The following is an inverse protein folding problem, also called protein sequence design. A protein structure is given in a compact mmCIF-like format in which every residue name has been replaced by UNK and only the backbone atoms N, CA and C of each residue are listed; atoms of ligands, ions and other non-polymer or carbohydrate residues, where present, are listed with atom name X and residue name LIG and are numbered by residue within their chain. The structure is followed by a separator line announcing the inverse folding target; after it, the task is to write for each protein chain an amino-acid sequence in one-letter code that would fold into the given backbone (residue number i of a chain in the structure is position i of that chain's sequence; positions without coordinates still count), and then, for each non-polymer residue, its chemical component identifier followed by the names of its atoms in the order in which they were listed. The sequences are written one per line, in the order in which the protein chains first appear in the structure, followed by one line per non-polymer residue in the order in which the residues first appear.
data_IF_712166567705
#
_entry.id   IF_712166567705
#
_cell.length_a   1.000
_cell.length_b   1.000
_cell.length_c   1.000
_cell.angle_alpha   90.00
_cell.angle_beta   90.00
_cell.angle_gamma   90.00
#
_symmetry.space_group_name_H-M   'P 1'
#
loop_
_entity.id
_entity.type
_entity.pdbx_description
1 polymer ?
#
# COMPACT_ATOMS: atom_id res chain seq x y z
N UNK A 1 43.16 -6.53 -17.01
CA UNK A 1 42.15 -6.56 -15.88
C UNK A 1 41.38 -5.66 -16.46
N UNK A 2 40.48 -6.57 -17.31
CA UNK A 2 39.43 -5.55 -18.13
C UNK A 2 38.51 -5.17 -17.44
N UNK A 3 38.17 -4.22 -17.02
CA UNK A 3 36.67 -3.79 -16.56
C UNK A 3 35.48 -3.54 -17.12
N UNK A 4 34.69 -5.05 -17.10
CA UNK A 4 33.36 -4.89 -17.55
C UNK A 4 32.71 -3.88 -17.32
N UNK A 5 32.19 -2.73 -18.13
CA UNK A 5 31.17 -2.15 -18.03
C UNK A 5 30.20 -2.73 -17.63
N UNK A 6 29.60 -3.04 -16.75
CA UNK A 6 28.41 -3.50 -16.21
C UNK A 6 27.27 -2.14 -16.71
N UNK A 7 26.72 -2.02 -18.05
CA UNK A 7 25.73 -1.27 -18.09
C UNK A 7 24.58 -1.65 -17.25
N UNK A 8 24.02 -0.65 -16.70
CA UNK A 8 22.59 -0.91 -16.27
C UNK A 8 21.84 -2.02 -16.72
N UNK A 9 20.80 -2.63 -16.05
CA UNK A 9 20.07 -2.76 -17.38
C UNK A 9 19.49 -2.29 -18.47
N UNK A 10 19.37 -2.82 -19.18
CA UNK A 10 18.16 -1.69 -20.52
C UNK A 10 16.68 -1.11 -19.80
N UNK A 11 16.51 -2.01 -18.88
CA UNK A 11 15.05 -1.43 -18.58
C UNK A 11 15.36 -1.77 -16.78
N UNK A 12 15.81 -1.04 -15.65
CA UNK A 12 15.88 -1.33 -14.18
C UNK A 12 13.74 -0.83 -13.77
N UNK A 13 13.56 -2.32 -13.11
CA UNK A 13 12.14 -2.06 -12.73
C UNK A 13 12.33 -1.04 -11.56
N UNK A 14 10.80 -0.34 -11.79
CA UNK A 14 10.70 1.23 -11.17
C UNK A 14 9.84 0.96 -10.06
N UNK A 15 8.73 0.16 -10.25
CA UNK A 15 7.37 -0.39 -9.41
C UNK A 15 7.39 -1.43 -9.43
N UNK A 16 7.28 -1.86 -8.55
CA UNK A 16 6.83 -3.80 -7.75
C UNK A 16 5.28 -3.70 -7.19
N UNK A 17 4.53 -4.37 -8.06
CA UNK A 17 2.87 -4.19 -7.36
C UNK A 17 2.69 -5.57 -6.04
N UNK A 18 2.29 -5.18 -5.13
CA UNK A 18 2.30 -6.12 -4.05
C UNK A 18 0.92 -6.00 -3.77
N UNK A 19 0.56 -7.63 -4.47
CA UNK A 19 -0.64 -8.49 -4.49
C UNK A 19 -1.12 -9.44 -4.18
N UNK A 20 -1.70 -9.15 -2.43
CA UNK A 20 -1.83 -10.85 -1.90
C UNK A 20 -3.48 -11.06 -2.65
N UNK A 21 -3.62 -12.39 -2.83
CA UNK A 21 -5.10 -12.71 -3.06
C UNK A 21 -5.44 -13.80 -2.75
N UNK A 22 -6.46 -14.09 -2.42
CA UNK A 22 -7.35 -15.09 -2.07
C UNK A 22 -8.85 -15.95 -2.47
N UNK A 23 -8.90 -16.64 -3.37
CA UNK A 23 -10.17 -17.27 -3.33
C UNK A 23 -11.04 -16.35 -5.13
N UNK A 24 -10.38 -15.64 -5.57
CA UNK A 24 -10.76 -14.91 -6.22
C UNK A 24 -10.02 -14.91 -7.81
N UNK A 25 -10.09 -15.79 -8.54
CA UNK A 25 -9.71 -15.93 -10.03
C UNK A 25 -9.25 -15.09 -11.08
N UNK A 26 -11.11 -14.55 -10.92
CA UNK A 26 -11.63 -13.80 -12.02
C UNK A 26 -11.18 -12.56 -11.70
N UNK A 27 -11.56 -11.53 -10.57
CA UNK A 27 -11.08 -10.30 -9.80
C UNK A 27 -9.47 -10.46 -10.25
N UNK A 28 -8.49 -10.92 -9.81
CA UNK A 28 -7.21 -11.52 -10.15
C UNK A 28 -6.62 -11.16 -11.69
N UNK A 29 -7.63 -11.62 -12.52
CA UNK A 29 -7.32 -11.61 -13.79
C UNK A 29 -7.65 -9.96 -14.33
N UNK A 30 -8.82 -9.53 -13.99
CA UNK A 30 -9.39 -8.52 -14.27
C UNK A 30 -8.65 -7.73 -14.10
N UNK A 31 -8.14 -7.12 -12.22
CA UNK A 31 -7.35 -6.16 -12.08
C UNK A 31 -5.60 -6.18 -12.31
N UNK A 32 -5.34 -7.12 -12.75
CA UNK A 32 -3.85 -7.12 -13.51
C UNK A 32 -3.78 -7.14 -14.97
N UNK A 33 -5.53 -7.06 -15.53
CA UNK A 33 -5.52 -6.56 -17.06
C UNK A 33 -5.40 -5.32 -16.99
N UNK A 34 -6.26 -4.66 -16.47
CA UNK A 34 -6.64 -3.16 -15.99
C UNK A 34 -5.66 -2.12 -15.68
N UNK A 35 -4.73 -3.10 -14.98
CA UNK A 35 -3.39 -2.20 -14.44
C UNK A 35 -2.60 -2.17 -15.60
N UNK A 36 -2.19 -3.22 -15.94
CA UNK A 36 -0.78 -3.48 -16.76
C UNK A 36 -1.53 -3.22 -18.48
N UNK A 37 -2.54 -3.25 -18.95
CA UNK A 37 -3.10 -2.75 -20.57
C UNK A 37 -3.06 -1.60 -20.19
N UNK A 38 -3.31 -0.56 -19.27
CA UNK A 38 -3.11 1.14 -19.07
C UNK A 38 -1.42 1.42 -18.39
N UNK A 39 -0.66 0.76 -18.59
CA UNK A 39 0.28 1.39 -17.86
C UNK A 39 1.28 1.43 -19.44
N UNK A 40 2.36 2.41 -19.31
CA UNK A 40 3.08 2.79 -20.67
C UNK A 40 4.01 2.27 -20.91
N UNK A 41 4.37 1.87 -19.63
CA UNK A 41 5.77 1.12 -20.09
C UNK A 41 5.78 -0.72 -19.28
N UNK A 42 4.97 -2.00 -19.52
CA UNK A 42 4.91 -2.39 -18.61
C UNK A 42 6.01 -3.29 -18.12
N UNK A 43 7.28 -2.87 -19.26
CA UNK A 43 8.31 -3.87 -18.91
C UNK A 43 9.38 -3.18 -17.78
N UNK A 44 8.51 -2.11 -17.11
CA UNK A 44 9.35 -1.20 -15.99
C UNK A 44 9.31 -1.50 -14.50
N UNK A 45 7.58 -2.75 -14.84
CA UNK A 45 7.00 -2.79 -13.48
C UNK A 45 6.73 -4.39 -13.30
N UNK A 46 7.74 -4.58 -11.84
CA UNK A 46 7.10 -6.03 -11.54
C UNK A 46 5.71 -6.20 -10.89
N UNK A 47 5.28 -7.62 -10.93
CA UNK A 47 4.08 -7.77 -10.12
C UNK A 47 4.67 -9.10 -8.90
N UNK A 48 4.07 -8.51 -8.02
CA UNK A 48 4.67 -9.35 -6.90
C UNK A 48 3.10 -10.04 -6.07
N UNK A 49 2.77 -11.43 -6.18
CA UNK A 49 1.94 -12.38 -5.48
C UNK A 49 2.37 -13.06 -4.52
N UNK A 50 1.18 -12.88 -3.70
CA UNK A 50 1.06 -13.60 -2.49
C UNK A 50 0.05 -14.70 -2.32
N UNK A 51 0.07 -15.98 -2.90
CA UNK A 51 -1.15 -16.67 -2.73
C UNK A 51 -1.09 -17.65 -1.08
N UNK A 52 -2.20 -18.18 -0.90
CA UNK A 52 -2.18 -19.04 0.00
C UNK A 52 -2.22 -20.74 -0.05
N UNK A 53 -1.51 -21.26 0.06
CA UNK A 53 -1.65 -22.62 -0.04
C UNK A 53 -2.61 -23.73 -0.67
N UNK A 54 -3.67 -23.49 0.32
CA UNK A 54 -4.46 -24.13 -0.06
C UNK A 54 -5.71 -23.75 -0.90
N UNK A 55 -5.06 -22.60 -1.31
CA UNK A 55 -6.00 -21.69 -2.57
C UNK A 55 -5.57 -22.45 -3.92
N UNK A 56 -5.61 -23.56 -4.02
CA UNK A 56 -5.22 -24.35 -5.32
C UNK A 56 -6.50 -23.85 -6.66
N UNK A 57 -7.78 -22.75 -6.49
CA UNK A 57 -8.56 -22.77 -7.77
C UNK A 57 -7.79 -21.32 -8.25
N UNK A 58 -7.40 -20.43 -7.41
CA UNK A 58 -6.65 -19.26 -7.90
C UNK A 58 -5.29 -19.29 -8.20
N UNK A 59 -4.54 -20.51 -7.69
CA UNK A 59 -3.33 -20.65 -8.52
C UNK A 59 -3.18 -21.34 -9.18
N UNK A 60 -4.47 -22.43 -9.64
CA UNK A 60 -4.62 -22.87 -11.00
C UNK A 60 -4.88 -21.82 -12.11
N UNK A 61 -5.35 -20.92 -11.82
CA UNK A 61 -6.17 -20.35 -12.74
C UNK A 61 -4.67 -19.00 -13.09
N UNK A 62 -3.79 -18.59 -12.13
CA UNK A 62 -3.04 -18.15 -12.70
C UNK A 62 -1.92 -18.47 -13.04
N UNK A 63 -1.74 -19.85 -13.21
CA UNK A 63 -0.77 -20.65 -14.26
C UNK A 63 -1.61 -20.67 -15.43
N UNK A 64 -3.22 -20.81 -15.32
CA UNK A 64 -3.51 -21.17 -16.66
C UNK A 64 -3.60 -19.86 -17.39
N UNK A 65 -3.68 -18.82 -17.02
CA UNK A 65 -4.30 -17.95 -17.88
C UNK A 65 -3.48 -16.25 -17.29
N UNK A 66 -3.45 -16.04 -15.90
CA UNK A 66 -2.44 -14.57 -15.43
C UNK A 66 -0.93 -14.83 -16.24
N UNK A 67 -0.48 -15.85 -15.81
CA UNK A 67 1.09 -16.17 -15.94
C UNK A 67 1.22 -15.49 -17.38
N UNK A 68 1.08 -16.75 -18.71
CA UNK A 68 0.71 -16.28 -19.90
C UNK A 68 0.50 -15.72 -20.61
N UNK A 69 -0.43 -14.36 -19.82
CA UNK A 69 -0.86 -12.68 -19.91
C UNK A 69 0.20 -11.98 -19.89
N UNK A 70 1.00 -12.43 -18.54
CA UNK A 70 2.42 -11.47 -18.07
C UNK A 70 3.76 -11.92 -18.61
N UNK A 71 3.80 -13.10 -19.05
CA UNK A 71 4.97 -13.33 -19.88
C UNK A 71 4.70 -12.74 -21.68
N UNK A 72 3.53 -12.78 -21.91
CA UNK A 72 2.88 -12.28 -23.50
C UNK A 72 3.67 -10.94 -23.33
N UNK A 73 3.01 -9.81 -22.30
CA UNK A 73 3.76 -8.55 -22.00
C UNK A 73 4.80 -8.47 -21.34
N UNK A 74 6.06 -8.97 -21.42
CA UNK A 74 7.16 -9.19 -20.63
C UNK A 74 7.65 -8.39 -19.54
N UNK A 75 5.85 -9.08 -18.59
CA UNK A 75 5.99 -8.35 -16.95
C UNK A 75 6.90 -9.22 -16.37
N UNK A 76 8.03 -8.66 -15.72
CA UNK A 76 8.45 -9.59 -14.88
C UNK A 76 7.41 -9.73 -13.40
N UNK A 77 7.42 -11.20 -12.88
CA UNK A 77 6.57 -11.61 -11.89
C UNK A 77 7.29 -12.80 -10.76
N UNK A 78 6.48 -12.01 -9.41
CA UNK A 78 7.07 -13.83 -9.00
C UNK A 78 5.61 -14.05 -8.20
N UNK A 79 5.31 -14.92 -7.76
CA UNK A 79 4.48 -15.59 -6.59
C UNK A 79 5.40 -16.78 -5.64
N UNK A 80 4.53 -15.97 -4.10
CA UNK A 80 5.23 -16.87 -3.17
C UNK A 80 4.05 -17.71 -2.82
N UNK A 81 4.06 -18.71 -2.03
CA UNK A 81 2.72 -19.51 -1.77
C UNK A 81 3.64 -19.10 -0.33
N UNK A 82 2.12 -19.14 0.82
CA UNK A 82 2.48 -19.11 2.26
C UNK A 82 1.69 -20.15 2.87
N UNK A 83 1.40 -20.59 4.05
CA UNK A 83 0.67 -21.36 4.69
C UNK A 83 -0.62 -19.83 4.97
N UNK A 84 -1.81 -20.31 4.98
CA UNK A 84 -2.76 -19.45 5.30
C UNK A 84 -2.61 -18.64 6.55
N UNK A 85 -2.32 -17.19 6.32
CA UNK A 85 -2.23 -16.47 7.38
C UNK A 85 -3.49 -15.62 7.25
N UNK A 86 -4.25 -15.82 6.66
CA UNK A 86 -5.34 -15.08 6.64
C UNK A 86 -5.80 -13.56 7.08
N UNK A 87 -6.92 -12.50 6.37
CA UNK A 87 -6.72 -11.01 6.44
C UNK A 87 -5.80 -10.73 8.24
N UNK A 88 -5.96 -11.10 8.91
CA UNK A 88 -5.41 -11.19 10.11
C UNK A 88 -4.35 -10.62 10.60
N UNK A 89 -3.31 -11.10 9.07
CA UNK A 89 -1.87 -10.95 9.06
C UNK A 89 -1.44 -10.96 8.08
N UNK A 90 -2.26 -9.68 7.01
CA UNK A 90 -2.47 -9.19 5.62
C UNK A 90 -0.96 -8.47 5.57
N UNK A 91 -0.54 -8.20 6.49
CA UNK A 91 0.69 -7.27 6.91
C UNK A 91 1.72 -8.11 6.24
N UNK A 92 2.05 -9.22 6.88
CA UNK A 92 2.77 -10.35 6.83
C UNK A 92 2.99 -10.97 5.61
N UNK A 93 2.19 -10.95 4.46
CA UNK A 93 2.32 -11.11 2.79
C UNK A 93 2.91 -10.00 2.22
N UNK A 94 1.80 -8.61 2.61
CA UNK A 94 2.84 -7.54 2.06
C UNK A 94 4.53 -7.32 2.50
N UNK A 95 4.62 -7.22 3.89
CA UNK A 95 5.96 -6.65 3.71
C UNK A 95 7.03 -8.42 3.46
N UNK A 96 6.35 -9.85 3.17
CA UNK A 96 7.40 -10.69 2.25
C UNK A 96 7.60 -10.04 1.14
N UNK A 97 6.30 -9.99 0.14
CA UNK A 97 6.84 -9.20 -1.03
C UNK A 97 7.32 -8.00 -1.13
N UNK A 98 7.26 -6.89 -0.23
CA UNK A 98 8.51 -5.83 -0.34
C UNK A 98 9.31 -6.29 0.00
N UNK A 99 10.02 -7.06 0.83
CA UNK A 99 11.53 -8.16 1.28
C UNK A 99 11.99 -8.02 -0.47
N UNK A 100 11.36 -9.12 -1.08
CA UNK A 100 11.42 -9.39 -2.24
C UNK A 100 11.76 -8.69 -3.35
N UNK A 101 10.48 -7.57 -3.29
CA UNK A 101 10.62 -6.54 -4.53
C UNK A 101 12.01 -5.75 -4.63
N UNK A 102 12.02 -5.53 -6.52
CA UNK A 102 13.19 -5.16 -7.06
C UNK A 102 12.97 -3.27 -6.98
N UNK A 103 11.52 -3.08 -7.35
CA UNK A 103 11.12 -1.87 -7.81
C UNK A 103 11.70 -1.00 -6.87
N UNK A 104 12.05 0.56 -7.27
CA UNK A 104 11.95 2.16 -5.94
C UNK A 104 11.04 2.11 -5.91
N UNK A 105 9.88 2.22 -5.75
CA UNK A 105 8.50 2.14 -5.60
C UNK A 105 7.47 0.94 -5.56
N UNK A 106 6.85 0.67 -3.88
CA UNK A 106 5.94 -0.43 -4.04
C UNK A 106 4.57 0.59 -4.11
N UNK A 107 4.06 -0.61 -4.53
CA UNK A 107 2.31 0.23 -4.96
C UNK A 107 1.60 -1.17 -4.31
N UNK A 108 1.17 -1.34 -3.15
CA UNK A 108 -0.28 -1.83 -2.87
C UNK A 108 -1.32 -1.91 -3.68
N UNK A 109 -1.54 -3.42 -3.98
CA UNK A 109 -2.72 -3.56 -4.92
C UNK A 109 -3.77 -4.84 -4.68
N UNK A 110 -4.91 -3.94 -4.55
CA UNK A 110 -5.91 -5.45 -4.42
C UNK A 110 -6.73 -6.12 -5.52
N UNK A 111 -7.19 -7.46 -5.60
CA UNK A 111 -7.51 -7.97 -6.68
C UNK A 111 -8.99 -7.34 -7.18
N UNK A 112 -9.50 -6.86 -6.36
CA UNK A 112 -10.78 -6.22 -6.25
C UNK A 112 -10.80 -4.87 -7.00
N UNK A 113 -9.55 -4.68 -7.25
CA UNK A 113 -8.99 -3.10 -7.95
C UNK A 113 -8.63 -2.67 -9.16
N UNK A 114 -9.65 -2.01 -10.01
CA UNK A 114 -9.91 -1.68 -11.28
C UNK A 114 -9.13 -0.53 -11.78
N UNK A 115 -8.06 -0.15 -12.65
CA UNK A 115 -7.15 0.83 -12.51
C UNK A 115 -7.89 1.78 -13.92
N UNK A 116 -8.24 2.99 -13.97
CA UNK A 116 -8.87 3.91 -14.53
C UNK A 116 -8.23 4.87 -14.91
N UNK A 117 -6.42 5.36 -15.00
CA UNK A 117 -6.04 6.59 -15.56
C UNK A 117 -4.81 5.46 -16.69
N UNK A 118 -4.98 5.60 -17.54
CA UNK A 118 -3.94 5.54 -18.88
C UNK A 118 -3.11 5.91 -18.23
N UNK A 119 -1.55 5.48 -18.65
CA UNK A 119 -0.20 5.80 -18.71
C UNK A 119 0.26 6.11 -16.70
N UNK A 120 -0.63 5.37 -15.95
CA UNK A 120 -0.48 5.52 -14.55
C UNK A 120 0.38 5.41 -14.28
N UNK A 121 1.26 4.59 -14.33
CA UNK A 121 2.71 4.26 -14.22
C UNK A 121 3.91 5.10 -14.46
N UNK A 122 3.49 6.24 -15.84
CA UNK A 122 4.19 7.68 -15.95
C UNK A 122 4.22 8.38 -15.34
N UNK A 123 2.50 8.81 -14.43
CA UNK A 123 2.47 9.72 -13.52
C UNK A 123 2.99 9.44 -12.10
N UNK A 124 3.82 7.87 -11.88
CA UNK A 124 4.12 7.61 -10.76
C UNK A 124 5.77 8.45 -11.07
N UNK A 125 6.01 8.08 -12.02
CA UNK A 125 7.95 7.71 -12.32
C UNK A 125 7.99 9.92 -12.51
N UNK A 126 6.83 10.41 -12.89
CA UNK A 126 7.21 11.98 -12.90
C UNK A 126 6.87 12.48 -11.63
N UNK A 127 6.38 11.71 -10.25
CA UNK A 127 6.27 11.84 -8.65
C UNK A 127 7.51 11.74 -7.96
N UNK A 128 8.41 10.47 -8.56
CA UNK A 128 8.83 9.61 -8.00
C UNK A 128 10.33 10.56 -7.42
N UNK A 129 10.42 11.63 -7.67
CA UNK A 129 12.21 12.28 -7.43
C UNK A 129 12.13 12.90 -6.00
N UNK A 130 11.23 13.00 -4.89
CA UNK A 130 11.37 13.06 -3.68
C UNK A 130 10.41 11.86 -2.86
N UNK A 131 10.99 11.89 -1.57
CA UNK A 131 10.56 11.06 -0.69
C UNK A 131 8.62 11.24 -0.13
N UNK A 132 8.02 10.73 -0.79
CA UNK A 132 6.64 11.24 -0.35
C UNK A 132 5.80 9.92 -0.43
N UNK A 133 4.58 9.63 0.29
CA UNK A 133 3.63 8.84 -0.13
C UNK A 133 2.69 9.35 -1.18
N UNK A 134 2.52 8.76 -2.05
CA UNK A 134 1.87 9.00 -3.12
C UNK A 134 0.41 8.52 -3.28
N UNK A 135 -0.59 8.78 -3.23
CA UNK A 135 -2.18 8.86 -2.80
C UNK A 135 -2.46 8.89 -4.38
N UNK A 136 -3.20 7.84 -4.69
CA UNK A 136 -4.29 7.81 -5.81
C UNK A 136 -5.78 8.11 -5.05
N UNK A 137 -6.09 8.95 -6.33
CA UNK A 137 -7.82 8.89 -6.36
C UNK A 137 -8.40 7.77 -6.28
N UNK A 138 -9.35 7.80 -5.36
CA UNK A 138 -10.67 6.30 -5.51
C UNK A 138 -11.92 6.95 -6.00
N UNK A 139 -12.93 5.96 -6.25
CA UNK A 139 -14.21 5.97 -6.20
C UNK A 139 -15.10 6.65 -5.44
N UNK A 140 -14.50 6.74 -4.53
CA UNK A 140 -15.27 6.88 -2.88
C UNK A 140 -14.19 7.72 -2.06
N UNK A 141 -14.92 8.43 -1.32
CA UNK A 141 -14.00 9.32 -0.63
C UNK A 141 -13.55 8.29 0.57
N UNK A 142 -12.42 8.24 1.15
CA UNK A 142 -11.88 7.81 1.94
C UNK A 142 -10.25 8.96 3.00
N UNK A 143 -10.07 8.60 3.92
CA UNK A 143 -9.46 9.45 4.79
C UNK A 143 -8.09 8.83 4.29
N UNK A 144 -7.48 7.34 4.48
CA UNK A 144 -6.24 7.01 3.47
C UNK A 144 -6.19 6.91 2.59
N UNK A 145 -4.71 6.75 1.99
CA UNK A 145 -4.23 6.27 0.96
C UNK A 145 -4.79 4.65 1.11
N UNK A 146 -6.02 4.32 0.23
CA UNK A 146 -6.43 2.72 0.42
C UNK A 146 -4.97 2.18 -0.82
N UNK A 147 -4.66 2.67 -1.69
CA UNK A 147 -3.58 2.17 -2.46
C UNK A 147 -2.46 2.76 -2.64
N UNK A 148 -1.64 2.78 -1.38
CA UNK A 148 -0.72 3.47 -1.11
C UNK A 148 0.01 3.30 -1.75
N UNK A 149 1.54 4.13 -2.23
CA UNK A 149 2.40 3.76 -3.04
C UNK A 149 3.64 4.87 -2.61
N UNK A 150 4.44 3.84 -1.82
CA UNK A 150 5.69 4.31 -0.96
C UNK A 150 6.75 4.19 -1.99
N UNK A 151 8.36 4.83 -1.53
CA UNK A 151 9.75 4.65 -2.05
C UNK A 151 10.08 3.52 -1.51
N UNK A 152 10.40 2.20 -1.79
CA UNK A 152 11.06 1.20 -1.00
C UNK A 152 12.21 1.79 -0.05
N UNK A 153 12.86 2.86 0.08
CA UNK A 153 13.16 3.09 0.96
C UNK A 153 12.76 3.49 2.13
N UNK A 154 11.50 3.42 2.61
CA UNK A 154 10.54 3.58 3.37
C UNK A 154 10.79 1.82 4.34
N UNK A 155 10.66 1.16 3.55
CA UNK A 155 10.98 -0.34 4.12
C UNK A 155 12.30 -0.33 4.80
N UNK A 156 13.45 -0.23 3.66
CA UNK A 156 14.64 0.17 4.62
C UNK A 156 14.88 1.08 5.47
N UNK A 157 13.90 1.49 6.52
CA UNK A 157 14.09 2.67 7.16
C UNK A 157 13.53 1.78 8.49
N UNK A 158 12.52 1.81 8.31
CA UNK A 158 11.49 1.14 9.23
C UNK A 158 11.75 -0.60 9.66
N UNK A 159 12.17 -0.89 8.26
CA UNK A 159 12.42 -2.66 8.25
C UNK A 159 10.90 -3.48 8.00
N UNK A 160 9.60 -2.82 7.91
CA UNK A 160 8.59 -3.55 7.00
C UNK A 160 7.49 -2.29 6.36
N UNK A 161 6.80 -2.57 5.59
CA UNK A 161 5.86 -1.63 5.48
C UNK A 161 5.19 -1.15 6.31
N UNK A 162 4.28 -2.09 6.64
CA UNK A 162 3.25 -2.11 8.32
C UNK A 162 3.98 -2.84 9.55
N UNK A 163 3.51 -3.04 10.67
CA UNK A 163 3.14 -4.33 11.55
C UNK A 163 2.36 -4.24 11.96
N UNK A 164 0.86 -3.87 11.36
CA UNK A 164 -0.47 -3.83 11.49
C UNK A 164 -0.82 -4.20 10.35
N UNK A 165 -1.95 -5.03 10.27
CA UNK A 165 -2.58 -5.58 9.15
C UNK A 165 -3.46 -4.39 8.44
N UNK A 166 -4.12 -3.44 9.14
CA UNK A 166 -4.72 -2.33 8.48
C UNK A 166 -3.29 -1.26 7.76
N UNK A 167 -2.75 -2.04 6.69
CA UNK A 167 -1.43 -1.59 6.22
C UNK A 167 -1.79 0.12 5.55
N UNK A 168 -2.90 0.14 5.21
CA UNK A 168 -3.37 1.71 4.22
C UNK A 168 -3.41 2.54 5.76
N UNK A 169 -3.96 2.22 6.60
CA UNK A 169 -4.12 3.51 7.55
C UNK A 169 -2.51 3.74 8.18
N UNK A 170 -1.98 2.64 8.20
CA UNK A 170 -0.52 2.40 9.12
C UNK A 170 0.20 3.39 8.19
N UNK A 171 0.60 3.15 7.57
CA UNK A 171 1.39 4.29 6.50
C UNK A 171 0.62 5.25 6.11
N UNK A 172 -0.33 5.75 5.71
CA UNK A 172 -0.95 6.81 5.66
C UNK A 172 -0.70 8.50 7.36
N UNK A 173 -1.56 7.54 8.52
CA UNK A 173 -0.75 8.09 9.58
C UNK A 173 0.53 8.45 9.88
N UNK A 174 1.25 7.31 9.61
CA UNK A 174 2.67 7.88 9.79
C UNK A 174 3.53 9.20 8.84
N UNK A 175 2.75 9.03 7.39
CA UNK A 175 3.15 10.27 6.62
C UNK A 175 2.14 11.23 6.54
N UNK A 176 1.02 11.51 7.70
CA UNK A 176 0.17 12.71 7.52
C UNK A 176 1.17 13.02 9.04
N UNK A 177 1.91 12.35 9.70
CA UNK A 177 2.44 13.17 11.07
C UNK A 177 4.11 13.58 10.49
N UNK A 178 4.46 13.21 8.77
CA UNK A 178 5.65 14.29 8.38
C UNK A 178 5.10 15.53 7.65
N UNK A 179 3.86 15.41 7.14
CA UNK A 179 3.82 16.28 6.03
C UNK A 179 3.96 15.99 4.43
N UNK A 180 4.42 14.38 4.41
CA UNK A 180 4.72 13.57 3.37
C UNK A 180 3.60 12.72 1.96
N UNK A 181 2.38 13.39 2.27
CA UNK A 181 1.15 13.04 1.42
C UNK A 181 1.45 13.85 0.40
N UNK A 182 1.51 12.93 -0.83
CA UNK A 182 1.18 13.39 -1.95
C UNK A 182 0.17 12.94 -3.37
N UNK A 183 -0.94 13.64 -3.18
CA UNK A 183 -1.92 13.40 -4.03
C UNK A 183 -1.58 13.11 -5.29
N UNK A 184 -2.33 11.94 -6.38
CA UNK A 184 -1.07 12.23 -7.76
C UNK A 184 -3.39 11.84 -8.80
N UNK A 185 -2.78 12.04 -9.69
CA UNK A 185 -3.60 11.81 -10.93
C UNK A 185 -4.42 10.74 -11.28
N UNK A 186 -4.24 9.81 -9.87
CA UNK A 186 -4.37 8.22 -10.28
C UNK A 186 -5.41 7.86 -10.17
N UNK A 187 -6.56 7.58 -10.62
CA UNK A 187 -7.62 7.01 -10.57
C UNK A 187 -7.95 5.57 -10.55
N UNK A 188 -8.39 5.27 -9.31
CA UNK A 188 -8.65 3.95 -9.04
C UNK A 188 -10.31 3.43 -8.13
N UNK A 189 -10.85 2.52 -9.08
CA UNK A 189 -11.91 2.07 -9.09
C UNK A 189 -12.07 0.90 -7.60
N UNK A 190 -12.50 0.74 -6.41
CA UNK A 190 -12.17 0.07 -5.49
C UNK A 190 -13.51 -1.18 -5.63
N UNK A 191 -13.99 -2.21 -6.23
CA UNK A 191 -15.11 -2.74 -6.44
C UNK A 191 -14.99 -3.82 -5.19
N UNK A 192 -14.99 -3.15 -3.82
CA UNK A 192 -14.99 -3.88 -2.38
C UNK A 192 -16.56 -4.42 -2.28
N UNK A 193 -17.41 -5.32 -1.95
CA UNK A 193 -18.44 -5.79 -1.03
C UNK A 193 -19.51 -4.72 -0.76
N UNK A 194 -18.64 -3.77 0.41
CA UNK A 194 -19.71 -2.62 1.04
C UNK A 194 -20.12 -2.00 -0.13
N UNK A 195 -19.47 -1.64 -1.39
CA UNK A 195 -19.99 -0.78 -2.50
C UNK A 195 -20.37 -1.18 -3.15
N UNK A 196 -20.22 -2.41 -3.73
CA UNK A 196 -20.69 -3.28 -5.33
C UNK A 196 -22.25 -4.25 -4.49
N UNK A 197 -21.83 -4.89 -3.71
CA UNK A 197 -22.59 -5.40 -2.99
C UNK A 197 -22.09 -7.50 -3.67
N UNK A 198 -21.08 -7.07 -4.19
CA UNK A 198 -20.25 -8.69 -4.72
C UNK A 198 -19.14 -8.81 -4.25
N UNK A 199 -18.61 -9.76 -4.20
CA UNK A 199 -16.95 -10.53 -3.48
C UNK A 199 -17.45 -10.43 -2.06
N UNK A 200 -18.60 -10.85 -1.57
CA UNK A 200 -18.65 -11.14 -0.11
C UNK A 200 -17.70 -12.79 0.66
N UNK A 201 -16.70 -12.71 0.69
CA UNK A 201 -16.04 -13.37 0.94
C UNK A 201 -15.37 -14.05 2.22
N UNK A 202 -14.58 -14.89 2.63
CA UNK A 202 -14.06 -15.12 3.99
C UNK A 202 -13.09 -13.96 4.55
N UNK A 203 -12.28 -13.36 3.63
CA UNK A 203 -11.39 -12.33 3.95
C UNK A 203 -12.01 -10.91 4.79
N UNK A 204 -13.22 -10.61 3.77
CA UNK A 204 -14.58 -9.24 4.19
C UNK A 204 -15.19 -9.10 5.44
N UNK A 205 -15.27 -10.96 5.47
CA UNK A 205 -16.26 -11.49 7.12
C UNK A 205 -15.01 -11.16 7.70
N UNK A 206 -14.11 -11.78 8.05
CA UNK A 206 -12.34 -11.45 8.87
C UNK A 206 -12.23 -10.46 8.58
N UNK A 207 -12.62 -9.11 7.91
CA UNK A 207 -12.48 -7.60 8.38
C UNK A 207 -13.32 -7.38 8.80
N UNK A 208 -14.56 -7.34 8.77
CA UNK A 208 -15.68 -6.76 9.41
C UNK A 208 -15.27 -7.29 10.86
N UNK A 209 -15.03 -8.72 11.42
CA UNK A 209 -15.03 -8.69 12.65
C UNK A 209 -13.57 -8.23 13.50
N UNK A 210 -12.58 -7.69 12.30
CA UNK A 210 -11.46 -6.57 13.09
C UNK A 210 -12.09 -5.21 13.03
N UNK A 211 -12.93 -4.76 12.43
CA UNK A 211 -13.18 -3.77 12.59
C UNK A 211 -14.29 -3.25 13.71
N UNK A 212 -14.66 -4.45 14.00
CA UNK A 212 -15.62 -4.21 15.33
C UNK A 212 -14.99 -4.40 16.87
N UNK A 213 -13.52 -4.88 16.83
CA UNK A 213 -13.07 -5.44 17.95
C UNK A 213 -13.00 -4.14 19.02
N UNK A 214 -13.07 -4.57 20.27
CA UNK A 214 -13.04 -3.37 21.37
C UNK A 214 -11.53 -2.59 21.42
N UNK A 215 -11.85 -1.49 21.30
CA UNK A 215 -10.42 -0.46 21.80
C UNK A 215 -9.78 -0.50 22.70
N UNK A 216 -9.78 -1.76 23.75
CA UNK A 216 -9.06 -2.10 24.76
C UNK A 216 -7.93 -3.62 24.36
N UNK A 217 -8.61 -4.08 23.13
CA UNK A 217 -7.95 -5.31 22.35
C UNK A 217 -6.40 -5.05 21.77
N UNK A 218 -5.82 -5.48 22.60
CA UNK A 218 -3.90 -5.46 21.90
C UNK A 218 -3.70 -5.39 20.21
N UNK A 219 -5.10 -6.07 19.63
CA UNK A 219 -5.35 -6.41 17.99
C UNK A 219 -6.04 -4.86 17.44
N UNK A 220 -6.65 -3.85 18.25
CA UNK A 220 -7.01 -2.91 17.85
C UNK A 220 -6.05 -2.13 17.72
N UNK A 221 -6.52 -1.17 16.53
CA UNK A 221 -5.64 0.14 15.44
C UNK A 221 -5.11 0.91 16.18
N UNK A 222 -6.17 1.03 17.07
CA UNK A 222 -6.29 2.69 17.71
C UNK A 222 -5.54 2.20 19.37
N UNK A 223 -4.94 0.66 19.68
CA UNK A 223 -4.67 0.43 21.29
C UNK A 223 -3.49 1.07 21.12
N UNK A 224 -3.15 1.62 22.51
CA UNK A 224 -2.15 2.44 22.66
C UNK A 224 -0.79 1.93 22.34
N UNK A 225 -0.15 0.70 22.35
CA UNK A 225 0.99 0.01 22.05
C UNK A 225 1.48 0.35 20.26
N UNK A 226 -0.01 0.19 19.43
CA UNK A 226 0.15 0.63 18.25
C UNK A 226 0.52 1.82 17.55
N UNK A 227 -0.13 2.81 18.73
CA UNK A 227 0.06 4.44 18.24
C UNK A 227 1.53 4.59 19.08
N UNK A 228 1.44 3.90 20.05
CA UNK A 228 3.44 4.28 20.49
C UNK A 228 4.43 3.88 19.33
N UNK A 229 3.98 2.70 18.85
CA UNK A 229 4.40 2.28 17.75
C UNK A 229 4.55 2.98 16.13
N UNK A 230 3.20 3.65 16.00
CA UNK A 230 3.24 4.59 15.06
C UNK A 230 4.58 5.66 15.13
N UNK A 231 4.35 6.56 16.56
CA UNK A 231 5.10 7.50 16.66
C UNK A 231 6.85 7.00 16.28
N UNK A 232 7.17 6.08 16.68
CA UNK A 232 8.76 5.26 16.97
C UNK A 232 8.96 5.10 15.39
N UNK A 233 7.94 4.95 14.46
CA UNK A 233 8.44 4.51 12.77
C UNK A 233 8.22 5.61 12.31
N UNK A 234 7.74 7.08 12.83
CA UNK A 234 7.67 7.65 12.40
C UNK A 234 8.74 8.87 12.94
N UNK A 235 9.37 8.50 14.19
CA UNK A 235 10.96 9.12 14.03
C UNK A 235 11.73 8.69 13.33
N UNK A 236 11.50 7.59 13.08
CA UNK A 236 12.56 6.62 12.28
C UNK A 236 12.85 7.53 11.02
N UNK A 237 11.58 7.77 10.46
CA UNK A 237 11.61 8.30 8.76
C UNK A 237 11.87 9.75 8.97
N UNK A 238 11.57 10.68 10.08
CA UNK A 238 12.15 12.05 10.67
C UNK A 238 13.41 11.79 10.46
N UNK A 239 14.18 10.78 11.44
CA UNK A 239 15.16 11.14 11.01
C UNK A 239 16.16 11.78 9.76
N UNK A 240 15.33 10.00 9.07
CA UNK A 240 16.24 9.98 7.59
C UNK A 240 16.01 11.86 7.02
N UNK A 241 14.71 12.07 7.23
CA UNK A 241 14.24 13.69 6.17
C UNK A 241 14.99 14.26 6.75
N UNK A 242 15.20 14.89 7.96
CA UNK A 242 16.36 15.56 8.71
C UNK A 242 17.71 15.44 8.02
N UNK A 243 18.23 13.69 7.60
CA UNK A 243 19.26 13.73 6.65
C UNK A 243 19.51 14.41 5.25
N UNK A 244 18.32 14.12 5.17
CA UNK A 244 18.09 14.76 3.76
C UNK A 244 17.91 16.45 3.16
N UNK A 245 17.83 16.97 4.31
CA UNK A 245 17.76 18.43 4.26
C UNK A 245 15.72 18.54 4.27
N UNK A 246 15.43 17.99 4.48
CA UNK A 246 13.71 17.99 4.43
C UNK A 246 13.33 18.27 6.17
N UNK A 247 12.51 19.30 6.16
CA UNK A 247 11.78 20.17 7.34
C UNK A 247 10.71 18.70 8.06
N UNK A 248 11.03 18.75 9.33
CA UNK A 248 10.48 18.06 10.18
C UNK A 248 10.31 18.66 11.20
N UNK A 249 10.36 19.98 11.45
CA UNK A 249 10.50 20.58 12.84
C UNK A 249 8.79 20.69 12.92
N UNK A 250 7.61 20.60 12.53
CA UNK A 250 6.28 20.78 13.15
C UNK A 250 6.04 19.21 13.68
N UNK A 251 6.97 18.13 13.16
CA UNK A 251 6.90 16.73 14.08
C UNK A 251 7.30 16.77 15.43
N UNK A 252 8.83 17.14 15.38
CA UNK A 252 9.96 17.44 16.43
C UNK A 252 9.13 18.54 17.35
N UNK A 253 8.50 19.62 16.87
CA UNK A 253 7.55 20.35 17.87
C UNK A 253 6.53 19.73 19.20
N UNK A 254 5.90 19.05 18.27
CA UNK A 254 4.59 17.74 18.57
C UNK A 254 4.80 17.17 19.56
N UNK A 255 6.30 16.50 19.41
CA UNK A 255 6.67 15.19 20.33
C UNK A 255 7.05 16.32 21.96
N UNK A 256 7.54 17.52 21.67
CA UNK A 256 7.97 18.28 22.68
C UNK A 256 7.21 18.96 23.35
N UNK A 257 5.70 18.97 22.64
CA UNK A 257 4.30 19.69 23.41
C UNK A 257 4.22 21.37 23.08
N UNK A 258 5.10 21.83 21.92
CA UNK A 258 5.19 23.20 21.48
C UNK A 258 4.14 23.38 20.05
N UNK A 259 3.61 21.98 19.80
CA UNK A 259 2.22 22.09 19.30
C UNK A 259 1.00 21.23 20.00
N UNK A 260 0.31 21.42 18.99
CA UNK A 260 -0.91 20.56 19.16
C UNK A 260 -1.06 19.15 19.42
N UNK A 261 -1.25 18.38 20.13
CA UNK A 261 -1.07 16.88 19.83
C UNK A 261 -1.01 16.30 18.40
N UNK A 262 -0.13 15.81 18.34
CA UNK A 262 0.26 14.89 16.81
C UNK A 262 -1.38 14.41 16.44
N UNK A 263 -1.72 13.41 17.01
CA UNK A 263 -3.14 13.07 17.34
C UNK A 263 -4.41 14.20 16.68
N UNK A 264 -4.32 15.33 16.97
CA UNK A 264 -5.09 16.75 16.30
C UNK A 264 -4.76 16.60 14.95
N UNK A 265 -3.66 16.54 14.72
CA UNK A 265 -3.27 16.73 13.45
C UNK A 265 -4.09 15.91 12.09
N UNK A 266 -3.85 14.24 12.30
CA UNK A 266 -4.38 13.45 11.92
C UNK A 266 -6.03 12.95 12.00
N UNK A 267 -6.65 13.89 13.01
CA UNK A 267 -7.73 14.20 13.33
C UNK A 267 -8.49 15.27 12.44
N UNK A 268 -7.59 16.42 11.99
CA UNK A 268 -7.66 17.32 11.20
C UNK A 268 -7.97 16.73 9.80
N UNK A 269 -7.31 16.18 9.37
CA UNK A 269 -6.32 15.10 8.27
C UNK A 269 -7.57 14.15 7.84
N UNK A 270 -8.45 13.76 8.61
CA UNK A 270 -9.84 12.86 8.33
C UNK A 270 -10.97 13.41 8.11
N UNK A 271 -11.09 13.47 6.84
CA UNK A 271 -12.76 14.16 6.34
C UNK A 271 -13.81 13.46 7.39
N UNK A 272 -13.78 12.49 7.20
CA UNK A 272 -15.02 11.19 7.78
C UNK A 272 -14.81 11.82 9.45
N UNK A 273 -13.86 12.04 10.14
CA UNK A 273 -14.11 12.67 11.60
C UNK A 273 -14.07 14.34 11.33
N UNK A 274 -14.39 15.08 10.64
CA UNK A 274 -14.78 16.46 10.55
C UNK A 274 -16.19 16.38 10.04
N UNK A 275 -16.59 15.57 9.63
CA UNK A 275 -18.00 14.98 9.49
C UNK A 275 -18.75 14.77 10.23
N UNK A 276 -18.08 13.91 10.99
CA UNK A 276 -19.01 13.56 12.78
C UNK A 276 -18.92 14.40 13.57
N UNK A 277 -17.57 14.97 13.97
CA UNK A 277 -17.79 16.46 14.28
C UNK A 277 -18.49 17.46 14.54
N UNK A 278 -18.79 17.76 12.93
CA UNK A 278 -20.14 18.87 12.49
C UNK A 278 -21.13 18.36 13.26
N UNK A 279 -21.88 16.96 12.44
CA UNK A 279 -22.97 16.55 13.33
C UNK A 279 -23.05 16.69 14.99
N UNK A 280 -22.09 15.84 15.42
CA UNK A 280 -22.59 16.34 16.63
C UNK A 280 -21.94 17.76 17.54
N UNK A 281 -21.93 19.17 16.46
CA UNK A 281 -22.14 20.12 17.25
C UNK A 281 -22.66 20.95 16.54
N UNK A 282 -24.05 20.56 15.93
CA UNK A 282 -25.36 20.96 15.49
C UNK A 282 -26.48 20.07 16.02
#
# INVERSE_FOLDING_TARGET
MTTENLLPPENPIDISILLPTRGRPKPLEQCLRTLLDQAKDPSRIEVMLAFDNDDTENIKHFVDVVQPYLDDLGVEYSAIQFERLGYMRLNEYLNELAKHSQGSWLFFWNDDAVMKTQDWDQVIRDNAQEFYLLRAETNHEHPYAIFPILPKKWVEITGHLSPHQINDAWTSQVAWMLDIVKTIPVMIHHERYDLTGENLDETFKERIMLENMPGQDPRDFNHITWRKRRIEETEKIANYLDSIGRDTTWFRDSMTGKNPDIWARMVLQDPHKRLRQWKDTV
#
